data_IF_796457047842
#
_entry.id   IF_796457047842
#
_cell.length_a   1.000
_cell.length_b   1.000
_cell.length_c   1.000
_cell.angle_alpha   90.00
_cell.angle_beta   90.00
_cell.angle_gamma   90.00
#
_symmetry.space_group_name_H-M   'P 1'
#
loop_
_entity.id
_entity.type
_entity.pdbx_description
1 polymer ?
#
# COMPACT_ATOMS: atom_id res chain seq x y z
N UNK A 1 -25.92 -1.33 -22.94
CA UNK A 1 -26.69 -1.61 -21.88
C UNK A 1 -26.09 -0.14 -20.79
N UNK A 2 -27.00 0.61 -20.64
CA UNK A 2 -26.79 1.99 -19.63
C UNK A 2 -26.25 1.57 -18.73
N UNK A 3 -25.41 2.61 -17.63
CA UNK A 3 -24.34 2.01 -17.09
C UNK A 3 -24.71 2.38 -15.38
N UNK A 4 -26.01 3.05 -15.38
CA UNK A 4 -27.49 2.54 -14.42
C UNK A 4 -28.00 0.89 -14.17
N UNK A 5 -27.83 0.07 -15.29
CA UNK A 5 -27.87 -0.92 -14.88
C UNK A 5 -27.14 -1.73 -14.42
N UNK A 6 -25.51 -1.08 -14.54
CA UNK A 6 -24.76 -2.17 -14.59
C UNK A 6 -24.71 -2.59 -12.87
N UNK A 7 -24.31 -3.86 -12.50
CA UNK A 7 -24.53 -4.51 -11.25
C UNK A 7 -23.42 -3.89 -10.23
N UNK A 8 -23.62 -3.62 -9.39
CA UNK A 8 -22.76 -2.63 -8.20
C UNK A 8 -21.90 -3.84 -7.94
N UNK A 9 -21.57 -4.87 -8.05
CA UNK A 9 -20.41 -5.27 -8.04
C UNK A 9 -19.14 -5.09 -9.17
N UNK A 10 -20.41 -5.39 -10.31
CA UNK A 10 -19.15 -4.62 -11.57
C UNK A 10 -18.38 -3.20 -11.81
N UNK A 11 -18.98 -2.47 -10.42
CA UNK A 11 -18.43 -1.30 -10.56
C UNK A 11 -17.42 -1.68 -10.76
N UNK A 12 -15.87 -0.69 -11.22
CA UNK A 12 -14.46 -1.04 -10.68
C UNK A 12 -13.87 0.10 -9.37
N UNK A 13 -13.93 -1.20 -8.55
CA UNK A 13 -12.90 -0.79 -6.94
C UNK A 13 -14.04 -0.51 -6.06
N UNK A 14 -15.48 -0.75 -6.53
CA UNK A 14 -16.28 -1.51 -5.33
C UNK A 14 -16.00 -2.86 -4.93
N UNK A 15 -15.90 -3.11 -3.47
CA UNK A 15 -15.51 -4.47 -2.71
C UNK A 15 -16.72 -5.32 -2.91
N UNK A 16 -16.35 -6.46 -2.99
CA UNK A 16 -17.95 -7.54 -2.83
C UNK A 16 -18.49 -7.55 -1.30
N UNK A 17 -18.04 -7.23 -0.08
CA UNK A 17 -18.57 -6.98 0.61
C UNK A 17 -20.00 -5.61 0.46
N UNK A 18 -19.51 -4.85 -0.26
CA UNK A 18 -20.25 -3.52 -0.24
C UNK A 18 -21.78 -3.83 -1.07
N UNK A 19 -21.27 -4.50 -2.54
CA UNK A 19 -21.82 -5.15 -3.18
C UNK A 19 -22.93 -6.03 -2.81
N UNK A 20 -22.74 -6.78 -1.69
CA UNK A 20 -23.56 -8.01 -1.79
C UNK A 20 -24.35 -7.11 -0.59
N UNK A 21 -23.89 -6.31 0.54
CA UNK A 21 -24.55 -5.35 1.24
C UNK A 21 -25.76 -4.90 0.64
N UNK A 22 -25.78 -3.62 -0.35
CA UNK A 22 -26.70 -3.50 -0.84
C UNK A 22 -27.66 -4.02 -2.25
N UNK A 23 -27.12 -5.20 -2.36
CA UNK A 23 -27.61 -6.51 -3.18
C UNK A 23 -28.99 -7.04 -1.84
N UNK A 24 -28.74 -7.05 -1.04
CA UNK A 24 -29.27 -7.76 0.18
C UNK A 24 -31.12 -6.42 0.42
N UNK A 25 -30.39 -5.47 0.73
CA UNK A 25 -31.49 -4.33 0.50
C UNK A 25 -32.39 -3.98 -0.42
N UNK A 26 -32.03 -5.01 -1.88
CA UNK A 26 -32.76 -5.08 -3.08
C UNK A 26 -32.00 -3.78 -3.86
N UNK A 27 -30.84 -3.31 -3.90
CA UNK A 27 -29.90 -2.34 -4.67
C UNK A 27 -29.09 -3.21 -4.91
N UNK A 28 -29.39 -3.62 -6.09
CA UNK A 28 -28.20 -4.50 -7.22
C UNK A 28 -28.13 -3.97 -8.14
N UNK A 29 -28.23 -2.73 -9.00
CA UNK A 29 -27.81 -1.98 -9.67
C UNK A 29 -27.54 -0.40 -9.35
N UNK A 30 -26.68 0.04 -10.08
CA UNK A 30 -26.31 1.35 -9.81
C UNK A 30 -27.70 2.77 -9.72
N UNK A 31 -27.90 2.16 -10.78
CA UNK A 31 -29.34 3.41 -10.57
C UNK A 31 -30.75 2.89 -9.39
N UNK A 32 -30.61 1.88 -8.89
CA UNK A 32 -31.34 2.02 -7.78
C UNK A 32 -31.08 3.10 -6.55
N UNK A 33 -30.04 3.09 -6.77
CA UNK A 33 -29.56 4.09 -5.59
C UNK A 33 -29.61 5.44 -5.82
N UNK A 34 -29.91 5.82 -7.04
CA UNK A 34 -30.15 7.36 -7.50
C UNK A 34 -31.85 8.00 -6.19
N UNK A 35 -31.49 8.89 -5.97
CA UNK A 35 -32.56 9.77 -4.33
C UNK A 35 -32.42 9.10 -2.87
N UNK A 36 -31.29 7.81 -2.95
CA UNK A 36 -30.95 7.41 -1.57
C UNK A 36 -30.22 8.10 -1.03
N UNK A 37 -30.93 7.98 0.58
CA UNK A 37 -30.07 8.46 1.39
C UNK A 37 -28.58 7.81 1.80
N UNK A 38 -27.73 7.92 1.44
CA UNK A 38 -26.20 7.56 1.58
C UNK A 38 -25.91 7.51 3.21
N UNK A 39 -26.27 8.32 3.94
CA UNK A 39 -25.94 7.84 5.20
C UNK A 39 -26.87 6.85 5.85
N UNK A 40 -28.00 6.60 5.53
CA UNK A 40 -28.26 5.69 6.16
C UNK A 40 -27.81 4.31 5.06
N UNK A 41 -27.41 3.93 3.79
CA UNK A 41 -26.72 2.81 3.34
C UNK A 41 -25.30 2.62 4.35
N UNK A 42 -24.48 3.51 4.43
CA UNK A 42 -23.48 3.64 5.10
C UNK A 42 -23.43 3.10 6.40
N UNK A 43 -24.38 2.75 7.17
CA UNK A 43 -24.63 2.09 8.06
C UNK A 43 -24.63 0.54 8.05
N UNK A 44 -24.96 -0.15 6.65
CA UNK A 44 -24.91 -1.74 6.20
C UNK A 44 -23.32 -1.86 6.58
N UNK A 45 -23.57 -3.16 7.02
CA UNK A 45 -21.66 -3.49 7.53
C UNK A 45 -21.49 -4.02 5.79
N UNK A 46 -20.21 -3.46 5.75
CA UNK A 46 -19.64 -3.83 4.62
C UNK A 46 -19.32 -2.36 3.63
N UNK A 47 -20.41 -1.47 3.95
CA UNK A 47 -20.70 -0.42 2.81
C UNK A 47 -19.76 1.09 3.24
N UNK A 48 -18.64 0.93 2.61
CA UNK A 48 -17.87 2.02 2.84
C UNK A 48 -18.05 3.04 2.20
N UNK A 49 -17.53 4.87 2.58
CA UNK A 49 -17.23 5.50 1.67
C UNK A 49 -16.62 5.44 0.31
N UNK A 50 -15.74 4.56 0.31
CA UNK A 50 -15.06 4.97 -0.93
C UNK A 50 -15.65 4.07 -1.76
N UNK A 51 -16.42 2.70 -1.85
CA UNK A 51 -17.69 2.48 -2.56
C UNK A 51 -18.64 3.39 -3.12
N UNK A 52 -19.64 3.94 -1.97
CA UNK A 52 -20.54 5.25 -1.73
C UNK A 52 -19.84 6.29 -3.05
N UNK A 53 -18.80 6.77 -3.01
CA UNK A 53 -17.73 7.49 -4.21
C UNK A 53 -18.01 7.32 -5.60
N UNK A 54 -17.54 5.75 -5.41
CA UNK A 54 -17.18 5.32 -6.89
C UNK A 54 -18.92 5.18 -7.34
N UNK A 55 -19.91 4.81 -6.53
CA UNK A 55 -20.92 4.71 -6.60
C UNK A 55 -22.32 5.97 -7.38
N UNK A 56 -21.64 7.33 -6.45
CA UNK A 56 -21.83 8.38 -6.82
C UNK A 56 -21.21 9.09 -7.85
N UNK A 57 -20.07 8.46 -8.26
CA UNK A 57 -19.88 9.13 -9.70
C UNK A 57 -20.50 8.80 -10.98
N UNK A 58 -20.33 7.54 -10.48
CA UNK A 58 -21.21 6.45 -11.53
C UNK A 58 -22.62 7.28 -12.08
N UNK A 59 -23.51 7.51 -11.00
CA UNK A 59 -24.57 8.35 -10.70
C UNK A 59 -24.42 9.35 -11.33
N UNK A 60 -23.12 10.27 -10.99
CA UNK A 60 -23.37 11.48 -11.69
C UNK A 60 -22.73 11.35 -13.38
N UNK A 61 -22.36 10.85 -13.71
CA UNK A 61 -22.26 10.80 -15.44
C UNK A 61 -23.16 10.57 -15.99
N UNK A 62 -24.16 10.23 -15.38
CA UNK A 62 -25.96 9.97 -15.54
C UNK A 62 -26.41 11.05 -15.43
N UNK A 63 -26.23 12.04 -14.61
CA UNK A 63 -27.44 13.44 -14.14
C UNK A 63 -28.48 12.83 -12.92
N UNK A 64 -27.93 11.82 -12.16
CA UNK A 64 -28.48 11.19 -10.88
C UNK A 64 -27.17 11.55 -9.68
N UNK A 65 -27.44 11.22 -8.50
CA UNK A 65 -27.21 11.13 -7.47
C UNK A 65 -27.78 10.67 -6.14
N UNK A 66 -26.96 9.96 -5.27
CA UNK A 66 -27.46 9.79 -4.13
C UNK A 66 -27.54 11.07 -2.92
N UNK A 67 -29.03 11.09 -1.90
CA UNK A 67 -28.75 11.94 -0.99
C UNK A 67 -27.98 11.61 -0.48
N UNK A 68 -27.02 12.91 0.28
CA UNK A 68 -25.54 12.75 1.67
C UNK A 68 -24.74 12.12 1.25
N UNK A 69 -24.53 12.12 -0.16
CA UNK A 69 -23.22 11.02 -0.49
C UNK A 69 -21.89 11.20 0.44
N UNK A 70 -21.18 10.50 0.16
CA UNK A 70 -19.85 10.59 0.75
C UNK A 70 -19.05 11.49 0.39
N UNK A 71 -18.42 12.53 0.87
CA UNK A 71 -17.89 13.39 0.64
C UNK A 71 -16.97 13.20 -0.41
N UNK A 72 -16.88 13.87 -1.32
CA UNK A 72 -15.53 13.66 -2.57
C UNK A 72 -14.35 13.42 -2.23
N UNK A 73 -13.58 12.91 -2.64
CA UNK A 73 -11.93 12.85 -2.54
C UNK A 73 -11.45 13.56 -3.11
N UNK A 74 -11.33 14.93 -2.44
CA UNK A 74 -10.50 16.42 -2.57
C UNK A 74 -9.16 16.44 -2.36
N UNK A 75 -8.81 15.34 -1.79
CA UNK A 75 -7.21 15.51 -2.10
C UNK A 75 -6.48 14.94 -2.80
N UNK A 76 -5.37 15.36 -3.44
CA UNK A 76 -4.06 14.20 -3.74
C UNK A 76 -4.04 13.48 -2.90
N UNK A 77 -3.42 11.97 -3.42
CA UNK A 77 -2.27 11.65 -2.77
C UNK A 77 -1.13 11.47 -2.69
N UNK A 78 -0.42 12.31 -1.23
CA UNK A 78 0.51 12.54 -1.04
C UNK A 78 2.27 11.94 -0.66
N UNK A 79 3.02 12.06 -0.89
CA UNK A 79 4.22 11.96 0.09
C UNK A 79 5.31 12.60 0.32
N UNK A 80 6.17 12.93 1.02
CA UNK A 80 7.05 13.55 1.70
C UNK A 80 7.86 13.41 2.09
N UNK A 81 9.29 13.57 2.06
CA UNK A 81 10.20 13.55 3.01
C UNK A 81 9.84 13.77 4.54
N UNK A 82 10.66 13.09 5.41
CA UNK A 82 10.15 13.33 6.58
C UNK A 82 9.04 12.64 7.32
N UNK A 83 8.89 11.94 8.60
CA UNK A 83 7.77 12.03 9.43
C UNK A 83 7.31 13.26 10.24
N UNK A 84 6.10 13.04 10.17
CA UNK A 84 5.17 14.41 11.06
C UNK A 84 4.47 13.84 12.17
N UNK A 85 4.95 12.70 12.68
CA UNK A 85 4.21 12.03 13.86
C UNK A 85 2.12 12.32 13.84
N UNK A 86 2.20 12.70 12.40
CA UNK A 86 0.96 12.53 12.24
C UNK A 86 0.10 11.12 11.59
N UNK A 87 -0.39 10.47 12.45
CA UNK A 87 -0.70 9.43 12.40
C UNK A 87 -2.24 8.99 12.83
N UNK A 88 -2.70 8.42 11.42
CA UNK A 88 -4.10 7.63 11.47
C UNK A 88 -4.33 6.24 12.61
N UNK A 89 -5.37 6.74 13.99
CA UNK A 89 -5.26 5.65 15.25
C UNK A 89 -5.00 4.25 14.69
N UNK A 90 -5.24 3.69 14.11
CA UNK A 90 -5.28 2.36 13.78
C UNK A 90 -3.97 1.67 13.12
N UNK A 91 -3.36 2.69 12.69
CA UNK A 91 -2.06 2.69 11.90
C UNK A 91 -1.01 1.69 13.54
N UNK A 92 -0.39 0.74 13.05
CA UNK A 92 -0.02 -0.10 14.14
C UNK A 92 1.32 0.00 14.08
N UNK A 93 2.08 0.33 12.67
CA UNK A 93 3.38 -0.05 12.27
C UNK A 93 4.20 1.26 12.67
N UNK A 94 4.86 1.39 13.52
CA UNK A 94 5.92 2.56 13.75
C UNK A 94 7.13 2.52 13.75
N UNK A 95 7.68 3.61 14.10
CA UNK A 95 9.37 3.04 14.76
C UNK A 95 9.29 3.20 15.69
N UNK A 96 10.47 2.43 16.24
CA UNK A 96 10.76 1.50 17.19
C UNK A 96 11.96 1.98 17.97
N UNK A 97 12.62 1.57 19.00
CA UNK A 97 14.37 1.72 20.05
C UNK A 97 14.94 0.89 19.22
N UNK A 98 13.52 -0.55 18.63
CA UNK A 98 14.85 -1.53 18.71
C UNK A 98 16.14 -1.68 17.33
N UNK A 99 17.12 -2.01 17.90
CA UNK A 99 18.25 -2.06 17.19
C UNK A 99 18.07 -3.18 15.73
N UNK A 100 17.93 -2.42 14.47
CA UNK A 100 17.85 -3.85 13.23
C UNK A 100 18.69 -4.53 13.93
N UNK A 101 20.03 -4.53 13.77
CA UNK A 101 21.15 -5.37 13.71
C UNK A 101 20.76 -6.71 14.86
N UNK A 102 20.68 -6.34 16.27
CA UNK A 102 19.43 -6.73 17.70
C UNK A 102 18.85 -7.92 16.85
N UNK A 103 17.96 -6.87 16.32
CA UNK A 103 16.70 -8.12 15.47
C UNK A 103 17.14 -9.48 14.87
N UNK A 104 17.93 -8.62 13.47
CA UNK A 104 18.45 -9.64 12.87
C UNK A 104 19.46 -11.19 13.56
N UNK A 105 20.39 -10.21 14.42
CA UNK A 105 20.99 -11.31 15.10
C UNK A 105 19.69 -12.53 15.90
N UNK A 106 18.90 -12.21 16.34
CA UNK A 106 17.79 -12.75 17.06
C UNK A 106 17.04 -13.25 15.91
N UNK A 107 17.40 -13.53 14.94
CA UNK A 107 16.37 -14.19 13.85
C UNK A 107 17.35 -16.21 13.42
N UNK A 108 16.23 -16.97 13.14
CA UNK A 108 17.00 -18.11 13.24
C UNK A 108 17.83 -18.56 11.58
N UNK A 109 18.61 -19.62 11.61
CA UNK A 109 18.88 -20.19 10.63
C UNK A 109 19.13 -19.38 9.46
N UNK A 110 18.98 -19.43 7.96
CA UNK A 110 18.85 -18.52 7.08
C UNK A 110 18.94 -17.15 7.10
N UNK A 111 17.30 -16.56 8.08
CA UNK A 111 17.33 -15.34 8.16
C UNK A 111 18.20 -14.62 8.45
N UNK A 112 18.80 -15.13 9.77
CA UNK A 112 20.04 -14.13 10.36
C UNK A 112 21.03 -13.72 9.20
N UNK A 113 21.57 -14.64 8.19
CA UNK A 113 22.87 -13.92 7.60
C UNK A 113 21.53 -13.18 6.33
N UNK A 114 20.60 -13.71 5.65
CA UNK A 114 19.82 -12.82 4.78
C UNK A 114 20.09 -11.12 5.20
N UNK A 115 19.09 -11.46 6.50
CA UNK A 115 19.46 -10.00 7.12
C UNK A 115 20.51 -9.50 7.12
N UNK A 116 21.51 -9.99 7.60
CA UNK A 116 22.89 -9.01 7.81
C UNK A 116 23.19 -9.06 6.34
N UNK A 117 23.19 -9.40 5.72
CA UNK A 117 23.42 -9.16 3.99
C UNK A 117 22.52 -7.96 3.50
N UNK A 118 21.31 -8.22 4.23
CA UNK A 118 20.13 -6.98 3.21
C UNK A 118 20.41 -5.54 4.13
N UNK A 119 21.02 -5.36 5.28
CA UNK A 119 21.42 -4.30 5.98
C UNK A 119 22.74 -4.12 5.56
N UNK A 120 23.45 -5.03 4.68
CA UNK A 120 24.68 -4.17 4.41
C UNK A 120 24.43 -3.65 2.82
N UNK A 121 23.68 -4.58 1.97
CA UNK A 121 23.55 -3.63 1.07
C UNK A 121 22.43 -2.11 0.65
N UNK A 122 20.78 -2.23 1.54
CA UNK A 122 20.22 -1.32 1.89
C UNK A 122 21.37 -0.27 2.39
N UNK A 123 21.85 -0.15 3.54
CA UNK A 123 23.01 0.60 3.77
C UNK A 123 23.94 1.61 2.88
N UNK A 124 24.28 0.31 2.13
CA UNK A 124 25.66 1.22 0.96
C UNK A 124 24.80 1.38 -0.23
N UNK A 125 23.51 1.44 -0.36
CA UNK A 125 22.31 1.96 -1.32
C UNK A 125 21.96 2.77 -1.39
N UNK A 126 21.62 3.52 -0.01
CA UNK A 126 21.06 4.44 0.46
C UNK A 126 21.49 5.33 0.95
N UNK A 127 22.85 4.75 1.95
CA UNK A 127 23.95 6.06 2.46
C UNK A 127 23.16 5.91 3.94
N UNK A 128 21.96 5.68 4.20
CA UNK A 128 20.83 5.70 5.11
C UNK A 128 21.20 4.91 6.45
N UNK A 129 20.86 5.24 7.80
CA UNK A 129 20.57 4.36 8.61
C UNK A 129 19.36 3.60 8.60
N UNK A 130 19.23 1.80 9.52
CA UNK A 130 18.08 1.34 9.31
C UNK A 130 17.60 1.80 10.63
N UNK A 131 16.36 1.58 10.51
CA UNK A 131 15.58 1.50 11.79
C UNK A 131 14.05 0.28 11.46
N UNK A 132 13.73 -0.01 13.08
CA UNK A 132 13.18 -1.12 13.34
C UNK A 132 11.85 -0.01 13.28
N UNK A 133 10.21 -0.69 12.27
CA UNK A 133 9.39 -0.46 12.16
C UNK A 133 8.46 -1.74 12.73
N UNK A 134 7.71 -1.60 13.70
CA UNK A 134 6.89 -2.45 14.42
C UNK A 134 7.98 -3.37 14.53
N UNK A 135 7.19 -4.64 14.17
CA UNK A 135 7.65 -6.15 15.05
C UNK A 135 9.07 -6.74 14.12
N UNK A 136 8.73 -6.19 13.13
CA UNK A 136 9.30 -7.33 11.74
C UNK A 136 9.74 -6.32 10.23
N UNK A 137 9.74 -5.18 10.78
CA UNK A 137 10.11 -4.56 9.41
C UNK A 137 11.58 -3.37 9.64
N UNK A 138 12.33 -3.35 8.92
CA UNK A 138 13.35 -2.71 8.67
C UNK A 138 13.64 -1.61 7.62
N UNK A 139 13.53 -0.74 8.00
CA UNK A 139 12.86 0.84 6.92
C UNK A 139 14.45 1.66 6.67
N UNK A 140 14.64 1.99 5.64
CA UNK A 140 15.18 3.22 5.13
C UNK A 140 14.54 4.66 4.86
N UNK A 141 15.72 5.62 5.10
CA UNK A 141 14.48 7.23 5.15
C UNK A 141 12.76 7.21 6.20
N UNK A 142 12.74 8.61 6.21
CA UNK A 142 11.15 8.76 6.56
C UNK A 142 10.22 9.14 5.83
N UNK A 143 9.25 9.00 5.68
CA UNK A 143 7.94 9.56 4.77
C UNK A 143 6.92 9.64 5.16
N UNK A 144 5.92 10.72 5.15
CA UNK A 144 4.70 11.15 5.76
C UNK A 144 3.72 10.87 4.26
N UNK A 145 2.81 10.03 4.21
CA UNK A 145 1.72 10.06 3.54
C UNK A 145 0.73 10.15 3.56
N UNK A 146 0.00 10.90 2.93
CA UNK A 146 -1.46 11.63 3.20
C UNK A 146 -2.49 10.95 1.65
N UNK A 147 -3.48 10.12 1.55
CA UNK A 147 -4.61 9.57 0.77
C UNK A 147 -5.44 10.52 0.69
N UNK A 148 -6.12 10.57 -0.90
CA UNK A 148 -6.84 11.32 -1.10
C UNK A 148 -8.08 11.35 -0.14
N UNK A 149 -8.19 10.56 0.72
CA UNK A 149 -9.09 10.11 1.93
C UNK A 149 -8.87 11.32 2.68
N UNK A 150 -8.04 11.90 3.18
CA UNK A 150 -7.08 12.45 4.49
C UNK A 150 -6.52 11.41 5.17
N UNK A 151 -6.77 9.73 5.15
CA UNK A 151 -6.16 9.37 5.86
C UNK A 151 -4.56 9.45 5.89
N UNK A 152 -3.64 9.73 6.59
CA UNK A 152 -2.31 9.50 6.77
C UNK A 152 -1.90 8.86 7.44
N UNK A 153 -0.01 8.90 7.64
CA UNK A 153 0.67 8.69 8.30
C UNK A 153 1.76 8.54 8.41
N UNK A 154 2.96 7.86 9.02
CA UNK A 154 4.79 7.97 8.40
C UNK A 154 4.83 6.58 8.28
N UNK A 155 5.97 6.59 7.62
CA UNK A 155 6.33 5.20 7.14
C UNK A 155 7.59 5.59 6.95
N UNK A 156 8.70 3.62 6.70
CA UNK A 156 9.47 4.10 5.67
C UNK A 156 9.59 4.52 4.24
N UNK A 157 10.68 5.10 3.77
CA UNK A 157 10.70 4.54 2.07
C UNK A 157 11.09 3.56 1.59
N UNK A 158 12.49 3.32 1.66
CA UNK A 158 12.48 1.62 1.71
C UNK A 158 12.75 1.09 2.71
N UNK A 159 12.45 -0.48 2.60
CA UNK A 159 12.74 -0.96 3.19
C UNK A 159 12.42 -3.09 3.37
N UNK A 160 12.63 -3.80 4.13
CA UNK A 160 12.42 -5.31 4.20
C UNK A 160 12.14 -5.88 5.42
N UNK A 161 11.42 -7.01 5.39
CA UNK A 161 10.81 -7.74 6.37
C UNK A 161 11.54 -9.37 6.06
N UNK A 162 12.53 -9.89 6.78
CA UNK A 162 13.10 -11.10 6.97
C UNK A 162 11.80 -12.04 7.64
N UNK A 163 11.16 -12.16 6.76
CA UNK A 163 9.95 -12.98 7.07
C UNK A 163 10.21 -14.58 7.20
N UNK A 164 9.79 -15.57 7.91
CA UNK A 164 9.56 -16.94 7.67
C UNK A 164 9.83 -17.82 6.34
N UNK A 165 8.82 -17.21 5.78
CA UNK A 165 8.49 -17.83 4.02
C UNK A 165 9.27 -17.26 3.35
N UNK A 166 9.65 -15.76 3.27
CA UNK A 166 10.10 -14.83 2.07
C UNK A 166 10.76 -13.65 2.79
N UNK A 167 11.48 -13.06 2.07
CA UNK A 167 12.27 -11.51 2.24
C UNK A 167 11.28 -10.85 1.31
N UNK A 168 10.67 -9.78 1.99
CA UNK A 168 9.65 -9.04 1.54
C UNK A 168 10.50 -7.75 1.37
N UNK A 169 10.36 -7.25 0.21
CA UNK A 169 11.49 -6.01 -0.18
C UNK A 169 10.13 -4.66 -0.48
N UNK A 170 10.65 -3.77 -0.02
CA UNK A 170 9.52 -2.61 -0.45
C UNK A 170 9.97 -1.20 -0.89
N UNK A 171 9.16 -0.41 -1.45
CA UNK A 171 9.27 0.60 -2.03
C UNK A 171 10.30 0.87 -3.52
N UNK A 172 10.32 -0.69 -3.77
CA UNK A 172 11.23 -0.58 -5.12
C UNK A 172 10.68 -0.76 -6.86
N UNK A 173 9.32 -0.48 -6.52
CA UNK A 173 8.58 -0.43 -7.49
C UNK A 173 7.88 0.80 -8.03
N UNK A 174 7.57 1.02 -9.48
CA UNK A 174 7.18 2.09 -10.18
C UNK A 174 8.26 3.54 -9.87
N UNK A 175 9.97 3.07 -10.57
CA UNK A 175 10.42 4.07 -11.11
C UNK A 175 10.83 3.77 -12.56
N UNK A 176 11.18 4.53 -13.16
CA UNK A 176 11.66 4.29 -14.54
C UNK A 176 12.12 3.01 -15.21
N UNK A 177 13.11 2.93 -14.20
CA UNK A 177 14.13 1.65 -14.18
C UNK A 177 13.47 0.26 -13.34
N UNK A 178 12.48 0.56 -12.52
CA UNK A 178 11.86 -0.38 -11.80
C UNK A 178 12.40 -2.04 -12.68
N UNK A 179 11.19 -1.89 -13.86
CA UNK A 179 10.81 -2.92 -14.46
C UNK A 179 11.90 -3.69 -14.85
N UNK A 180 12.88 -3.33 -15.76
CA UNK A 180 13.92 -3.53 -16.34
C UNK A 180 14.81 -3.96 -15.28
N UNK A 181 15.07 -3.37 -13.62
CA UNK A 181 15.95 -3.92 -12.89
C UNK A 181 15.54 -5.42 -12.03
N UNK A 182 13.74 -5.48 -12.15
CA UNK A 182 13.74 -6.63 -11.64
C UNK A 182 13.39 -7.88 -12.43
N UNK A 183 13.60 -7.32 -13.80
CA UNK A 183 13.56 -8.68 -15.02
C UNK A 183 15.24 -8.97 -14.87
N UNK A 184 15.89 -8.52 -14.20
CA UNK A 184 17.16 -9.14 -14.38
C UNK A 184 17.67 -9.46 -12.89
N UNK A 185 16.51 -8.94 -11.69
CA UNK A 185 17.06 -9.61 -10.78
C UNK A 185 17.22 -11.16 -10.07
N UNK A 186 16.55 -12.10 -10.56
CA UNK A 186 15.96 -13.15 -10.60
C UNK A 186 14.89 -13.51 -10.17
N UNK A 187 14.74 -14.85 -9.20
CA UNK A 187 13.56 -15.30 -9.14
C UNK A 187 12.57 -15.07 -8.06
N UNK A 188 11.76 -13.88 -8.51
CA UNK A 188 10.72 -13.16 -7.62
C UNK A 188 9.31 -13.04 -7.72
N UNK A 189 8.51 -12.72 -6.89
CA UNK A 189 7.41 -12.45 -6.65
C UNK A 189 6.89 -10.85 -6.46
N UNK A 190 5.65 -10.16 -7.58
CA UNK A 190 5.57 -8.96 -7.84
C UNK A 190 3.90 -8.59 -6.92
N UNK A 191 3.59 -7.74 -6.12
CA UNK A 191 2.52 -7.79 -5.54
C UNK A 191 2.79 -6.17 -5.48
N UNK A 192 1.20 -5.53 -5.15
CA UNK A 192 1.31 -3.91 -5.29
C UNK A 192 1.86 -2.91 -4.57
N UNK A 193 2.79 -3.29 -3.94
CA UNK A 193 4.12 -2.68 -3.13
C UNK A 193 4.85 -3.00 -2.51
N UNK A 194 5.17 -4.38 -3.06
CA UNK A 194 6.42 -5.31 -2.76
C UNK A 194 7.23 -6.28 -3.57
N UNK A 195 8.02 -6.80 -3.15
CA UNK A 195 8.81 -7.62 -4.21
C UNK A 195 9.36 -8.60 -2.61
N UNK A 196 8.25 -10.22 -3.41
CA UNK A 196 9.07 -11.42 -2.55
C UNK A 196 10.40 -12.14 -3.44
N UNK A 197 11.40 -12.46 -2.31
CA UNK A 197 12.22 -13.26 -2.69
C UNK A 197 12.52 -14.44 -1.81
N UNK A 198 12.21 -16.06 -2.01
CA UNK A 198 12.11 -16.51 -1.47
C UNK A 198 13.67 -16.58 -0.42
N UNK A 199 14.74 -16.48 -0.66
CA UNK A 199 16.27 -16.50 -0.92
C UNK A 199 17.11 -15.83 -0.72
N UNK A 200 18.01 -15.46 -0.57
CA UNK A 200 18.91 -14.22 -1.02
C UNK A 200 19.41 -14.97 -2.43
N UNK A 201 19.80 -16.46 -2.66
CA UNK A 201 20.90 -16.71 -3.65
C UNK A 201 19.72 -16.84 -4.50
N UNK A 202 18.09 -16.78 -4.48
CA UNK A 202 17.48 -16.70 -5.97
C UNK A 202 17.37 -15.59 -6.96
N UNK A 203 18.43 -14.72 -6.14
CA UNK A 203 18.48 -12.97 -7.09
C UNK A 203 19.68 -12.76 -7.03
N UNK A 204 20.11 -11.92 -7.91
CA UNK A 204 21.34 -11.03 -8.45
C UNK A 204 21.45 -9.74 -7.08
N UNK A 205 22.57 -9.95 -6.38
CA UNK A 205 22.56 -8.63 -5.40
C UNK A 205 23.40 -7.69 -6.02
N UNK A 206 23.57 -7.37 -6.45
CA UNK A 206 24.75 -6.32 -7.61
C UNK A 206 23.41 -5.58 -8.18
N UNK A 207 22.09 -6.77 -9.16
CA UNK A 207 20.73 -5.98 -9.48
C UNK A 207 20.18 -5.30 -8.34
N UNK A 208 20.16 -6.27 -7.05
CA UNK A 208 19.21 -5.43 -6.43
C UNK A 208 19.94 -4.17 -5.37
N UNK A 209 21.53 -4.07 -5.33
CA UNK A 209 21.46 -2.85 -5.00
C UNK A 209 21.48 -1.77 -5.87
N UNK A 210 21.42 -1.92 -7.35
CA UNK A 210 21.14 -1.21 -7.93
C UNK A 210 19.90 -0.76 -8.52
N UNK A 211 18.74 -1.41 -8.43
CA UNK A 211 17.60 -1.34 -7.96
C UNK A 211 16.74 -0.29 -6.74
N UNK A 212 17.59 -0.78 -5.47
CA UNK A 212 17.32 -0.17 -4.38
C UNK A 212 18.04 1.42 -4.28
N UNK A 213 19.24 2.05 -5.06
CA UNK A 213 19.69 3.42 -5.18
C UNK A 213 19.11 3.66 -6.53
N UNK A 214 18.40 3.33 -7.27
CA UNK A 214 17.81 3.70 -8.12
C UNK A 214 16.33 4.11 -7.25
N UNK A 215 15.86 3.23 -6.75
CA UNK A 215 14.62 3.17 -6.19
C UNK A 215 14.84 4.74 -4.35
N UNK A 216 15.54 4.76 -4.11
CA UNK A 216 16.20 5.72 -3.34
C UNK A 216 16.03 7.08 -3.65
N UNK A 217 16.90 7.56 -5.12
CA UNK A 217 17.43 8.50 -6.00
C UNK A 217 15.76 9.53 -6.38
N UNK A 218 14.94 8.27 -6.75
CA UNK A 218 13.76 8.47 -7.42
C UNK A 218 12.91 9.32 -6.13
N UNK A 219 13.42 8.74 -4.63
CA UNK A 219 12.11 10.00 -3.73
C UNK A 219 10.95 8.95 -3.25
N UNK A 220 10.41 9.55 -2.41
CA UNK A 220 9.35 9.14 -2.13
C UNK A 220 8.30 9.23 -2.72
N UNK A 221 7.72 7.59 -3.87
CA UNK A 221 7.02 7.30 -4.66
C UNK A 221 5.49 7.18 -4.16
N UNK A 222 4.63 7.07 -5.06
CA UNK A 222 3.27 6.69 -4.15
C UNK A 222 3.07 5.70 -3.37
N UNK A 223 2.92 5.82 -1.96
CA UNK A 223 2.70 4.94 -1.40
C UNK A 223 1.88 3.78 -1.19
N UNK A 224 2.78 2.26 -0.87
CA UNK A 224 1.64 1.19 -1.64
C UNK A 224 0.57 1.15 -1.32
#
# INVERSE_FOLDING_TARGET
MTTLETLIGDVPGVGAPAARALAEQGLGTVGQLAGRDWAQLATLHGVGPAAGRRLQAVLEEHGAGMENPPAPATGRTTVTRGATGRNAKDIRTHATAVDPADYVDGLEGRRRAEGTRLLEIFGRATGERAVMWGPSMIGYGEVHYRYATGREGDTFQLGFSPRKADLALYGLQGFPRSDELLERLGTHRRGAGCVWVRKLPDIDETVLEELIAHAWQGGPGTVC
#
